data_IF_983300531784
#
_entry.id   IF_983300531784
#
_cell.length_a   1.000
_cell.length_b   1.000
_cell.length_c   1.000
_cell.angle_alpha   90.00
_cell.angle_beta   90.00
_cell.angle_gamma   90.00
#
_symmetry.space_group_name_H-M   'P 1'
#
loop_
_entity.id
_entity.type
_entity.pdbx_description
1 polymer ?
#
# COMPACT_ATOMS: atom_id res chain seq x y z
N UNK A 1 34.28 -14.44 -10.14
CA UNK A 1 33.77 -15.53 -11.28
C UNK A 1 33.62 -16.60 -10.26
N UNK A 2 32.17 -16.70 -9.97
CA UNK A 2 32.07 -17.92 -9.05
C UNK A 2 32.05 -19.75 -9.66
N UNK A 3 33.19 -20.18 -9.13
CA UNK A 3 33.40 -21.54 -10.24
C UNK A 3 32.40 -22.59 -10.00
N UNK A 4 31.19 -21.92 -9.71
CA UNK A 4 29.71 -23.20 -9.11
C UNK A 4 28.67 -22.78 -10.42
N UNK A 5 29.08 -21.59 -11.19
CA UNK A 5 27.78 -21.53 -11.78
C UNK A 5 28.74 -21.70 -13.60
N UNK A 6 27.98 -22.57 -14.50
CA UNK A 6 28.33 -22.55 -15.88
C UNK A 6 27.84 -21.30 -16.88
N UNK A 7 28.76 -21.31 -18.14
CA UNK A 7 28.76 -20.26 -18.76
C UNK A 7 26.84 -19.44 -18.84
N UNK A 8 26.93 -17.57 -18.22
CA UNK A 8 26.05 -17.19 -18.51
C UNK A 8 24.56 -17.28 -18.84
N UNK A 9 23.30 -18.15 -17.89
CA UNK A 9 22.49 -18.11 -17.96
C UNK A 9 21.31 -17.18 -17.82
N UNK A 10 20.74 -16.62 -19.13
CA UNK A 10 20.04 -15.76 -19.48
C UNK A 10 18.20 -15.97 -18.26
N UNK A 11 18.42 -15.48 -17.25
CA UNK A 11 17.32 -15.71 -16.30
C UNK A 11 16.39 -14.53 -15.86
N UNK A 12 16.67 -13.41 -16.52
CA UNK A 12 15.75 -12.03 -16.54
C UNK A 12 15.04 -11.89 -18.07
N UNK A 13 13.79 -11.59 -17.69
CA UNK A 13 13.20 -11.20 -19.44
C UNK A 13 11.85 -10.60 -19.42
N UNK A 14 11.63 -9.46 -20.18
CA UNK A 14 10.54 -9.13 -20.23
C UNK A 14 9.24 -9.59 -21.21
N UNK A 15 8.30 -10.30 -20.10
CA UNK A 15 6.92 -11.05 -21.18
C UNK A 15 5.68 -10.21 -21.44
N UNK A 16 5.17 -10.49 -22.88
CA UNK A 16 4.06 -9.60 -22.99
C UNK A 16 3.09 -10.64 -23.89
N UNK A 17 2.29 -10.37 -24.29
CA UNK A 17 0.98 -11.32 -24.68
C UNK A 17 1.46 -10.66 -25.97
N UNK A 18 1.44 -12.15 -27.29
CA UNK A 18 1.34 -12.05 -28.99
C UNK A 18 1.13 -10.82 -29.47
N UNK A 19 -0.42 -10.84 -28.81
CA UNK A 19 -0.83 -9.93 -29.88
C UNK A 19 -0.63 -8.39 -29.15
N UNK A 20 0.10 -8.16 -28.10
CA UNK A 20 0.88 -6.68 -28.11
C UNK A 20 1.77 -6.51 -28.12
N UNK A 21 2.72 -7.32 -29.04
CA UNK A 21 3.95 -7.59 -29.21
C UNK A 21 4.36 -5.94 -30.30
N UNK A 22 3.07 -5.69 -31.19
CA UNK A 22 3.28 -4.24 -32.27
C UNK A 22 3.29 -3.34 -30.93
N UNK A 23 3.10 -2.75 -29.16
CA UNK A 23 3.07 -2.04 -28.84
C UNK A 23 4.56 -1.56 -27.94
N UNK A 24 5.36 -2.79 -28.13
CA UNK A 24 6.90 -2.98 -28.09
C UNK A 24 7.79 -2.63 -28.70
N UNK A 25 8.26 -1.63 -28.42
CA UNK A 25 9.21 -0.50 -29.00
C UNK A 25 10.78 -0.80 -29.16
N UNK A 26 11.27 -1.31 -27.85
CA UNK A 26 11.90 -1.76 -28.11
C UNK A 26 12.62 -2.37 -26.08
N UNK A 27 13.95 -3.26 -26.21
CA UNK A 27 14.06 -4.26 -25.06
C UNK A 27 15.44 -3.87 -24.50
N UNK A 28 16.29 -3.44 -23.89
CA UNK A 28 17.30 -3.41 -23.60
C UNK A 28 17.93 -3.96 -22.19
N UNK A 29 19.11 -4.71 -21.97
CA UNK A 29 19.97 -4.58 -20.52
C UNK A 29 20.57 -3.28 -20.56
N UNK A 30 20.59 -2.83 -18.83
CA UNK A 30 21.01 -1.56 -18.50
C UNK A 30 22.44 -1.71 -18.20
N UNK A 31 23.05 -1.77 -19.15
CA UNK A 31 24.65 -1.98 -18.27
C UNK A 31 25.08 -0.48 -17.24
N UNK A 32 25.19 -0.44 -15.96
CA UNK A 32 25.81 0.45 -15.08
C UNK A 32 24.45 0.73 -14.22
N UNK A 33 23.17 0.06 -14.34
CA UNK A 33 22.01 0.13 -13.08
C UNK A 33 22.24 -1.32 -12.63
N UNK A 34 22.97 -2.08 -11.89
CA UNK A 34 23.15 -2.89 -11.26
C UNK A 34 22.73 -2.85 -9.67
N UNK A 35 22.26 -2.14 -9.37
CA UNK A 35 21.56 -1.80 -8.49
C UNK A 35 21.58 -3.14 -6.83
N UNK A 36 23.20 -3.16 -6.83
CA UNK A 36 23.84 -3.80 -6.29
C UNK A 36 23.48 -5.59 -5.99
N UNK A 37 23.19 -5.89 -7.10
CA UNK A 37 22.41 -7.32 -7.51
C UNK A 37 23.71 -7.92 -8.38
N UNK A 38 23.84 -8.97 -8.65
CA UNK A 38 24.86 -9.58 -10.01
C UNK A 38 23.93 -9.96 -11.06
N UNK A 39 22.72 -9.49 -11.18
CA UNK A 39 21.78 -9.62 -12.37
C UNK A 39 21.94 -7.78 -12.89
N UNK A 40 21.29 -8.00 -14.07
CA UNK A 40 21.43 -6.93 -15.27
C UNK A 40 20.18 -6.51 -15.27
N UNK A 41 19.91 -5.03 -15.08
CA UNK A 41 18.42 -4.52 -15.21
C UNK A 41 18.09 -4.39 -16.53
N UNK A 42 16.78 -5.07 -16.89
CA UNK A 42 16.18 -4.87 -18.22
C UNK A 42 15.24 -3.99 -17.94
N UNK A 43 14.80 -3.09 -19.07
CA UNK A 43 14.24 -1.79 -20.04
C UNK A 43 13.30 -2.42 -20.93
N UNK A 44 12.36 -1.90 -21.00
CA UNK A 44 11.42 -2.54 -22.15
C UNK A 44 10.50 -1.08 -22.72
N UNK A 45 10.74 -0.22 -23.88
CA UNK A 45 9.71 0.66 -24.16
C UNK A 45 8.51 0.06 -24.63
N UNK A 46 7.70 0.54 -23.94
CA UNK A 46 5.96 0.16 -24.53
C UNK A 46 5.15 1.34 -24.63
N UNK A 47 4.38 0.97 -25.62
CA UNK A 47 3.29 2.03 -25.53
C UNK A 47 1.96 1.33 -25.55
N UNK A 48 1.36 1.60 -24.22
CA UNK A 48 0.29 0.78 -23.32
C UNK A 48 -0.76 2.06 -22.91
N UNK A 49 -1.87 1.67 -23.22
CA UNK A 49 -2.74 3.14 -22.69
C UNK A 49 -3.24 2.32 -21.08
N UNK A 50 -3.37 2.86 -20.03
CA UNK A 50 -3.82 2.85 -18.90
C UNK A 50 -4.82 3.47 -18.99
N UNK A 51 -6.36 2.56 -18.72
CA UNK A 51 -7.38 2.93 -18.73
C UNK A 51 -7.41 3.86 -17.61
N UNK A 52 -8.19 4.83 -17.40
CA UNK A 52 -8.01 5.44 -16.25
C UNK A 52 -8.96 4.93 -15.32
N UNK A 53 -9.43 4.01 -14.21
CA UNK A 53 -10.48 3.96 -13.66
C UNK A 53 -11.86 5.01 -13.79
N UNK A 54 -12.61 5.25 -14.44
CA UNK A 54 -13.38 6.21 -14.04
C UNK A 54 -14.35 5.86 -12.30
N UNK A 55 -13.57 6.70 -12.03
CA UNK A 55 -14.54 6.79 -10.35
C UNK A 55 -15.93 6.95 -10.87
N UNK A 56 -16.98 6.13 -10.49
CA UNK A 56 -18.17 6.46 -10.42
C UNK A 56 -18.36 7.10 -9.25
N UNK A 57 -18.49 8.76 -9.73
CA UNK A 57 -19.00 9.68 -9.02
C UNK A 57 -20.60 9.01 -9.10
N UNK A 58 -20.67 8.52 -8.06
CA UNK A 58 -22.22 7.98 -7.78
C UNK A 58 -23.12 9.45 -7.57
N UNK A 59 -23.79 9.53 -8.28
CA UNK A 59 -25.07 10.94 -7.83
C UNK A 59 -25.52 10.23 -6.73
N UNK A 60 -24.59 10.69 -5.64
CA UNK A 60 -25.43 11.05 -4.20
C UNK A 60 -25.68 12.57 -4.01
N UNK A 61 -26.81 12.68 -4.36
CA UNK A 61 -27.22 14.20 -4.06
C UNK A 61 -26.87 14.71 -2.72
N UNK A 62 -25.71 15.57 -2.74
CA UNK A 62 -25.60 16.13 -1.43
C UNK A 62 -26.76 16.05 -0.33
N UNK A 63 -27.09 15.10 0.77
CA UNK A 63 -27.93 15.49 1.65
C UNK A 63 -27.76 17.11 2.41
N UNK A 64 -28.65 17.42 2.43
CA UNK A 64 -28.49 19.24 2.92
C UNK A 64 -28.34 19.30 4.46
N UNK A 65 -27.04 19.34 4.60
CA UNK A 65 -26.90 20.02 5.79
C UNK A 65 -27.15 20.86 6.40
N UNK A 66 -28.76 21.18 6.96
CA UNK A 66 -29.06 22.08 7.58
C UNK A 66 -27.80 23.83 7.84
N UNK A 67 -28.28 24.12 7.01
CA UNK A 67 -27.97 25.97 7.02
C UNK A 67 -28.68 26.51 8.88
N UNK A 68 -27.83 26.31 9.53
CA UNK A 68 -27.58 26.78 10.69
C UNK A 68 -28.00 28.21 10.75
N UNK A 69 -28.69 29.30 10.93
CA UNK A 69 -28.90 30.96 11.14
C UNK A 69 -27.64 30.91 12.06
N UNK A 70 -26.86 31.71 11.86
CA UNK A 70 -25.38 32.66 12.17
C UNK A 70 -25.66 32.83 14.29
N UNK A 71 -26.47 32.54 15.01
CA UNK A 71 -27.10 32.82 16.19
C UNK A 71 -26.00 31.68 17.13
N UNK A 72 -25.93 30.48 16.53
CA UNK A 72 -26.19 29.38 17.55
C UNK A 72 -24.35 29.22 17.48
N UNK A 73 -23.32 30.27 17.72
CA UNK A 73 -22.09 29.99 17.49
C UNK A 73 -21.26 30.01 19.11
N UNK A 74 -22.02 29.85 20.28
CA UNK A 74 -21.92 29.41 21.57
C UNK A 74 -21.95 28.34 22.13
N UNK A 75 -23.14 27.59 21.94
CA UNK A 75 -23.55 26.80 22.75
C UNK A 75 -23.24 25.52 21.93
N UNK A 76 -22.87 25.21 20.69
CA UNK A 76 -22.54 24.13 19.91
C UNK A 76 -21.43 23.33 20.19
N UNK A 77 -20.47 23.66 20.93
CA UNK A 77 -18.89 23.66 21.14
C UNK A 77 -18.88 21.77 22.19
N UNK A 78 -19.99 21.77 23.14
CA UNK A 78 -19.67 21.04 24.34
C UNK A 78 -20.62 19.85 24.73
N UNK A 79 -21.00 19.31 22.68
CA UNK A 79 -21.76 18.10 22.83
C UNK A 79 -21.77 17.69 22.01
N UNK A 80 -20.53 17.61 20.69
CA UNK A 80 -20.15 17.10 19.70
C UNK A 80 -19.08 16.08 20.92
N UNK A 81 -18.74 15.98 21.52
CA UNK A 81 -17.32 15.15 21.75
C UNK A 81 -17.88 13.55 22.72
N UNK A 82 -18.56 13.30 22.59
CA UNK A 82 -19.20 12.26 23.60
C UNK A 82 -19.55 11.16 22.39
N UNK A 83 -19.37 10.98 21.27
CA UNK A 83 -19.63 10.17 20.13
C UNK A 83 -19.35 9.67 18.92
N UNK A 84 -18.38 10.31 18.50
CA UNK A 84 -17.19 9.95 17.30
C UNK A 84 -15.91 9.41 17.84
N UNK A 85 -16.18 8.17 16.59
CA UNK A 85 -15.13 7.70 15.85
C UNK A 85 -13.87 8.42 15.89
N UNK A 86 -14.04 9.91 16.27
CA UNK A 86 -12.38 10.06 15.48
C UNK A 86 -11.98 11.38 17.17
N UNK A 87 -12.36 10.94 17.59
CA UNK A 87 -11.66 11.86 19.11
C UNK A 87 -10.60 11.23 19.71
N UNK A 88 -10.29 9.73 19.66
CA UNK A 88 -8.93 9.03 19.74
C UNK A 88 -8.24 9.14 18.10
N UNK A 89 -8.83 9.54 17.12
CA UNK A 89 -7.73 10.42 15.85
C UNK A 89 -7.21 11.65 16.07
N UNK A 90 -7.79 12.53 16.82
CA UNK A 90 -7.96 14.10 16.98
C UNK A 90 -6.87 14.12 17.80
N UNK A 91 -6.78 13.49 19.51
CA UNK A 91 -5.90 13.18 20.24
C UNK A 91 -4.66 12.66 19.63
N UNK A 92 -4.60 11.28 19.39
CA UNK A 92 -3.46 11.08 18.31
C UNK A 92 -2.13 12.07 17.22
N UNK A 93 -3.56 13.12 16.37
CA UNK A 93 -3.14 13.86 16.01
C UNK A 93 -2.16 14.66 16.29
N UNK A 94 -2.63 15.14 17.40
CA UNK A 94 -1.76 16.25 18.51
C UNK A 94 -0.86 15.92 18.98
N UNK A 95 -1.05 14.51 19.91
CA UNK A 95 0.29 14.02 20.59
C UNK A 95 1.32 13.87 19.78
N UNK A 96 0.97 12.79 18.83
CA UNK A 96 2.54 12.78 17.86
C UNK A 96 3.59 13.76 17.08
N UNK A 97 2.60 15.16 16.82
CA UNK A 97 3.55 16.32 16.86
C UNK A 97 4.52 16.89 18.02
N UNK A 98 3.84 16.95 18.88
CA UNK A 98 4.34 17.81 19.92
C UNK A 98 4.56 17.07 20.57
N UNK A 99 4.95 15.35 20.67
CA UNK A 99 6.10 15.11 21.08
C UNK A 99 7.65 14.87 19.83
N UNK A 100 7.39 15.29 18.64
CA UNK A 100 8.78 15.33 17.71
C UNK A 100 8.89 17.27 18.29
N UNK A 101 7.74 18.28 18.44
CA UNK A 101 8.38 18.96 18.86
C UNK A 101 8.97 19.31 19.86
N UNK A 102 9.10 18.18 21.30
CA UNK A 102 9.92 18.43 22.08
C UNK A 102 10.94 17.32 22.31
N UNK A 103 11.23 17.30 21.41
CA UNK A 103 12.83 15.98 21.12
C UNK A 103 12.58 14.76 22.06
N UNK A 104 11.05 14.28 21.97
CA UNK A 104 10.80 12.83 22.92
C UNK A 104 10.81 11.70 21.95
N UNK A 105 11.70 11.35 21.27
CA UNK A 105 11.61 10.66 20.26
C UNK A 105 10.78 9.09 20.75
N UNK A 106 11.24 8.58 21.63
CA UNK A 106 10.81 7.61 22.68
C UNK A 106 8.66 7.87 22.55
N UNK A 107 8.12 9.16 22.85
CA UNK A 107 6.74 9.06 22.90
C UNK A 107 6.22 9.37 21.34
N UNK A 108 7.19 9.87 20.34
CA UNK A 108 7.07 10.38 18.94
C UNK A 108 7.04 8.53 18.15
N UNK A 109 8.04 7.68 18.84
CA UNK A 109 7.56 6.43 17.90
C UNK A 109 6.55 5.57 18.70
N UNK A 110 6.17 5.76 20.02
CA UNK A 110 5.76 4.92 20.47
C UNK A 110 4.08 5.54 20.11
N UNK A 111 3.80 6.45 19.96
CA UNK A 111 2.38 6.92 19.26
C UNK A 111 2.47 6.82 17.94
N UNK A 112 3.74 6.74 16.58
CA UNK A 112 3.69 6.18 15.10
C UNK A 112 3.19 4.65 15.66
N UNK A 113 3.32 3.88 16.12
CA UNK A 113 3.82 2.21 16.33
C UNK A 113 1.92 2.24 16.64
N UNK A 114 1.19 2.95 17.61
CA UNK A 114 -0.57 2.81 17.57
C UNK A 114 -1.22 3.19 16.55
N UNK A 115 -0.32 3.85 15.34
CA UNK A 115 -1.37 4.67 14.70
C UNK A 115 -1.20 3.60 13.17
N UNK A 116 -0.10 3.06 12.90
CA UNK A 116 0.68 2.18 11.85
C UNK A 116 0.73 1.00 11.79
N UNK A 117 0.54 0.27 13.42
CA UNK A 117 0.95 -1.30 13.94
C UNK A 117 -0.20 -2.12 12.96
N UNK A 118 0.18 -2.61 12.15
CA UNK A 118 -1.07 -4.18 11.96
C UNK A 118 -1.09 -4.83 13.23
N UNK A 119 -2.79 -5.30 13.09
CA UNK A 119 -3.18 -6.06 14.77
C UNK A 119 -2.56 -7.51 14.30
N UNK A 120 -1.40 -7.87 15.11
CA UNK A 120 -0.47 -9.02 15.47
C UNK A 120 -2.25 -9.74 15.29
N UNK A 121 -2.26 -11.07 14.15
CA UNK A 121 -2.80 -11.71 15.12
C UNK A 121 -2.15 -12.98 15.25
N UNK A 122 -2.69 -13.63 16.55
CA UNK A 122 -1.87 -14.60 16.60
C UNK A 122 -1.49 -16.03 16.09
N UNK A 123 -0.58 -16.44 16.09
CA UNK A 123 -0.28 -17.39 15.02
C UNK A 123 -1.77 -18.39 14.68
N UNK A 124 -2.13 -18.27 13.43
CA UNK A 124 -2.82 -19.67 12.92
C UNK A 124 -2.00 -20.97 13.01
N UNK A 125 -2.69 -21.92 13.60
CA UNK A 125 -1.83 -22.95 13.26
C UNK A 125 -3.04 -23.75 12.10
N UNK A 126 -2.37 -24.21 10.76
CA UNK A 126 -2.31 -24.64 9.68
C UNK A 126 -2.31 -26.29 9.58
N UNK A 127 -3.99 -26.79 9.87
CA UNK A 127 -4.19 -28.44 9.43
C UNK A 127 -3.78 -28.47 8.48
N UNK A 128 -2.94 -29.50 8.21
CA UNK A 128 -2.87 -30.62 6.59
C UNK A 128 -4.41 -30.87 6.28
N UNK A 129 -5.23 -30.76 5.68
CA UNK A 129 -6.11 -31.57 4.63
C UNK A 129 -5.66 -32.73 3.90
N UNK A 130 -4.49 -33.04 4.12
CA UNK A 130 -4.23 -34.30 3.27
C UNK A 130 -5.25 -35.68 3.76
N UNK A 131 -6.22 -35.98 3.78
CA UNK A 131 -7.11 -37.14 3.72
C UNK A 131 -7.52 -38.20 2.00
N UNK A 132 -7.21 -38.59 1.39
CA UNK A 132 -7.45 -38.76 -0.09
C UNK A 132 -6.81 -39.07 -1.08
N UNK A 133 -5.48 -39.35 -0.58
CA UNK A 133 -5.30 -40.04 -2.03
C UNK A 133 -5.12 -41.52 -2.16
N UNK A 134 -6.55 -41.81 -2.81
CA UNK A 134 -7.18 -42.71 -2.78
C UNK A 134 -5.84 -44.59 -3.66
N UNK A 135 -6.28 -45.45 -2.72
CA UNK A 135 -5.49 -46.62 -3.60
C UNK A 135 -5.88 -46.71 -4.78
N UNK A 136 -5.14 -46.83 -6.02
CA UNK A 136 -5.52 -47.60 -7.03
C UNK A 136 -4.51 -48.67 -7.12
N UNK A 137 -5.18 -49.86 -7.43
CA UNK A 137 -4.52 -51.40 -7.68
C UNK A 137 -3.06 -51.14 -7.92
#
# INVERSE_FOLDING_TARGET
>A
MHPRSGPWHLIDFIVTRCRDKMDIHSTRAMSGANGWTDHQMLRSNVAFRIRQKHNRQGTSKPYMLNTVPSAIRGVLSSRWTVLSPNDWWEKKAVEVPRAADRNNTKSFYNGLKEVWRPKQKGPVHLESTDESCGKME
#
